data_IF_977842272020
#
_entry.id   IF_977842272020
#
_cell.length_a   1.000
_cell.length_b   1.000
_cell.length_c   1.000
_cell.angle_alpha   90.00
_cell.angle_beta   90.00
_cell.angle_gamma   90.00
#
_symmetry.space_group_name_H-M   'P 1'
#
loop_
_entity.id
_entity.type
_entity.pdbx_description
1 polymer ?
#
# COMPACT_ATOMS: atom_id res chain seq x y z
N UNK A 1 -21.70 9.51 -2.66
CA UNK A 1 -20.26 8.42 -3.12
C UNK A 1 -19.46 8.01 -2.71
N UNK A 2 -19.33 7.05 -1.75
CA UNK A 2 -19.06 6.36 -0.63
C UNK A 2 -17.49 5.42 -1.02
N UNK A 3 -16.87 5.87 -0.52
CA UNK A 3 -15.63 4.78 -0.62
C UNK A 3 -15.41 3.64 -0.31
N UNK A 4 -15.91 2.30 -0.82
CA UNK A 4 -15.45 1.11 -0.27
C UNK A 4 -14.57 0.58 -0.77
N UNK A 5 -14.06 0.07 0.35
CA UNK A 5 -12.91 -0.54 0.14
C UNK A 5 -12.73 -2.56 0.36
N UNK A 6 -12.77 -3.46 -0.29
CA UNK A 6 -12.37 -4.82 0.15
C UNK A 6 -11.51 -4.90 0.52
N UNK A 7 -11.74 -5.63 1.45
CA UNK A 7 -10.06 -6.12 2.75
C UNK A 7 -9.35 -7.32 1.57
N UNK A 8 -8.44 -7.62 1.83
CA UNK A 8 -7.61 -8.22 1.34
C UNK A 8 -7.51 -9.61 2.08
N UNK A 9 -7.51 -10.66 1.86
CA UNK A 9 -7.35 -11.93 2.36
C UNK A 9 -5.36 -12.36 2.61
N UNK A 10 -4.99 -12.73 3.45
CA UNK A 10 -3.45 -12.81 3.35
C UNK A 10 -2.92 -12.24 2.35
N UNK A 11 -3.35 -11.07 1.90
CA UNK A 11 -2.49 -10.35 0.96
C UNK A 11 -3.25 -10.48 -0.35
N UNK A 12 -4.40 -11.16 -0.71
CA UNK A 12 -4.91 -11.89 -1.96
C UNK A 12 -6.16 -10.99 -1.81
N UNK A 13 -6.39 -10.89 -3.07
CA UNK A 13 -7.59 -9.54 -3.60
C UNK A 13 -8.64 -10.54 -4.56
N UNK A 14 -9.64 -10.45 -4.28
CA UNK A 14 -10.92 -11.40 -5.18
C UNK A 14 -10.92 -11.21 -5.90
N UNK A 15 -11.59 -12.23 -6.89
CA UNK A 15 -11.42 -12.16 -8.23
C UNK A 15 -12.48 -11.25 -8.78
N UNK A 16 -11.94 -10.23 -10.02
CA UNK A 16 -12.54 -8.86 -10.05
C UNK A 16 -12.33 -7.81 -9.29
N UNK A 17 -11.33 -7.90 -8.84
CA UNK A 17 -10.70 -6.34 -7.92
C UNK A 17 -8.85 -6.40 -7.88
N UNK A 18 -8.43 -5.81 -8.23
CA UNK A 18 -7.02 -5.51 -8.35
C UNK A 18 -6.34 -4.93 -6.84
N UNK A 19 -4.89 -5.56 -6.17
CA UNK A 19 -4.41 -4.98 -5.17
C UNK A 19 -4.27 -3.66 -5.28
N UNK A 20 -4.25 -2.78 -4.31
CA UNK A 20 -3.78 -1.62 -3.58
C UNK A 20 -3.01 -2.02 -2.71
N UNK A 21 -1.31 -1.77 -3.00
CA UNK A 21 0.27 -2.05 -2.29
C UNK A 21 -0.17 -0.81 -1.77
N UNK A 22 0.70 -0.55 -0.15
CA UNK A 22 0.92 0.07 0.78
C UNK A 22 2.77 0.42 1.60
N UNK A 23 3.25 1.42 0.94
CA UNK A 23 4.23 1.70 1.74
C UNK A 23 4.48 2.77 2.74
N UNK A 24 5.18 2.69 3.58
CA UNK A 24 5.70 3.69 5.08
C UNK A 24 6.80 4.09 5.12
N UNK A 25 6.93 5.64 5.03
CA UNK A 25 8.31 5.90 4.65
C UNK A 25 8.70 5.93 6.06
N UNK A 26 8.46 5.72 7.47
CA UNK A 26 8.95 5.32 8.53
C UNK A 26 9.33 6.81 9.33
N UNK A 27 8.29 7.97 8.67
CA UNK A 27 8.01 9.16 9.68
C UNK A 27 8.57 9.08 10.94
N UNK A 28 7.99 8.86 11.49
CA UNK A 28 7.34 8.84 13.36
C UNK A 28 9.31 8.13 13.78
N UNK A 29 9.68 7.16 13.59
CA UNK A 29 10.95 6.86 13.58
C UNK A 29 12.52 7.36 13.40
N UNK A 30 12.18 8.29 12.56
CA UNK A 30 12.41 9.27 11.43
C UNK A 30 13.01 11.04 11.82
N UNK A 31 12.10 11.07 12.60
CA UNK A 31 11.69 13.00 13.25
C UNK A 31 10.79 13.28 12.16
N UNK A 32 10.46 12.75 11.22
CA UNK A 32 9.50 13.24 10.03
C UNK A 32 8.48 13.09 9.91
N UNK A 33 7.72 14.02 8.88
CA UNK A 33 5.86 13.64 8.73
C UNK A 33 5.81 12.17 8.51
N UNK A 34 5.12 11.30 8.91
CA UNK A 34 4.29 9.97 8.63
C UNK A 34 4.12 10.03 7.27
N UNK A 35 4.21 9.32 6.05
CA UNK A 35 3.38 9.29 4.95
C UNK A 35 3.65 7.97 4.67
N UNK A 36 1.96 8.01 3.74
CA UNK A 36 2.11 6.33 3.06
C UNK A 36 1.75 6.78 1.76
N UNK A 37 2.22 5.67 0.91
CA UNK A 37 2.26 5.78 -0.36
C UNK A 37 1.35 4.55 -1.04
N UNK A 38 0.19 4.99 -1.55
CA UNK A 38 -0.73 3.84 -2.54
C UNK A 38 -0.76 3.42 -3.49
N UNK A 39 -0.15 2.61 -4.17
CA UNK A 39 -0.72 2.51 -5.90
C UNK A 39 -0.87 0.61 -5.90
N UNK A 40 -1.57 0.61 -6.91
CA UNK A 40 -1.78 -0.50 -7.50
C UNK A 40 -0.98 -0.77 -8.45
N UNK A 41 0.10 -0.49 -8.69
CA UNK A 41 1.82 -0.95 -8.99
C UNK A 41 2.54 -1.27 -8.19
N UNK A 42 2.62 -2.80 -7.95
CA UNK A 42 3.79 -2.96 -7.04
C UNK A 42 4.69 -2.40 -7.57
N UNK A 43 5.40 -2.15 -8.99
CA UNK A 43 7.02 -1.80 -8.97
C UNK A 43 7.49 -0.39 -8.42
N UNK A 44 5.77 0.57 -8.57
CA UNK A 44 5.79 1.69 -7.66
C UNK A 44 6.40 1.64 -6.32
N UNK A 45 5.36 0.53 -5.45
CA UNK A 45 5.91 0.53 -4.20
C UNK A 45 7.49 -0.27 -3.87
N UNK A 46 7.84 -1.02 -4.93
CA UNK A 46 9.31 -1.28 -4.75
C UNK A 46 10.15 -0.48 -5.06
N UNK A 47 10.25 0.61 -5.65
CA UNK A 47 11.20 2.21 -5.86
C UNK A 47 11.03 3.10 -4.39
N UNK A 48 9.80 3.11 -3.91
CA UNK A 48 9.82 3.62 -2.89
C UNK A 48 10.74 2.59 -1.88
N UNK A 49 10.61 1.71 -1.31
CA UNK A 49 11.13 0.94 -0.50
C UNK A 49 12.69 0.57 -0.93
N UNK A 50 13.11 0.56 -2.23
CA UNK A 50 14.40 0.83 -2.42
C UNK A 50 14.76 1.99 -2.29
N UNK A 51 14.31 3.08 -2.18
CA UNK A 51 14.66 4.28 -1.03
C UNK A 51 14.54 4.16 0.32
N UNK A 52 14.66 3.32 1.06
CA UNK A 52 14.50 3.25 2.68
C UNK A 52 12.86 3.11 2.98
N UNK A 53 11.69 2.97 2.37
CA UNK A 53 10.22 3.18 2.88
C UNK A 53 10.26 1.59 3.33
N UNK A 54 9.32 1.08 4.37
CA UNK A 54 9.09 -0.36 4.45
C UNK A 54 7.60 -1.03 3.82
N UNK A 55 7.88 -1.75 3.21
CA UNK A 55 6.57 -2.37 2.16
C UNK A 55 5.55 -2.68 3.44
N UNK A 56 4.54 -2.44 3.18
CA UNK A 56 3.51 -3.18 4.45
C UNK A 56 3.01 -3.91 3.52
N UNK A 57 2.85 -4.16 2.09
CA UNK A 57 2.08 -5.00 1.43
C UNK A 57 0.57 -4.20 0.70
N UNK A 58 -0.16 -5.44 0.77
CA UNK A 58 -1.24 -5.01 0.30
C UNK A 58 -2.62 -4.80 1.20
N UNK A 59 -2.69 -3.36 1.23
CA UNK A 59 -3.46 -2.48 1.96
C UNK A 59 -5.01 -2.87 1.78
N UNK A 60 -5.20 -3.01 0.49
CA UNK A 60 -6.94 -3.15 0.59
C UNK A 60 -7.14 -3.48 -1.17
N UNK A 61 -8.25 -4.13 -1.63
CA UNK A 61 -8.66 -4.15 -2.85
C UNK A 61 -9.63 -4.01 -3.58
N UNK A 62 -9.44 -2.96 -5.14
CA UNK A 62 -10.47 -1.89 -5.54
C UNK A 62 -11.01 -2.82 -6.85
N UNK A 63 -11.97 -1.83 -7.21
CA UNK A 63 -12.35 -2.55 -8.26
C UNK A 63 -11.95 -1.75 -9.59
#
# INVERSE_FOLDING_TARGET
MDFVSTPSTNGICPTGTVPVYRAYNNGFARGVDSNHRFSSEAAAIQEVVTRGWINEGVAMCAP
#
